data_IF_357925751081
#
_entry.id   IF_357925751081
#
_cell.length_a   1.000
_cell.length_b   1.000
_cell.length_c   1.000
_cell.angle_alpha   90.00
_cell.angle_beta   90.00
_cell.angle_gamma   90.00
#
_symmetry.space_group_name_H-M   'P 1'
#
loop_
_entity.id
_entity.type
_entity.pdbx_description
1 polymer ?
#
# COMPACT_ATOMS: atom_id res chain seq x y z
N UNK A 1 -42.17 -14.51 -30.25
CA UNK A 1 -41.03 -13.67 -30.79
C UNK A 1 -40.59 -12.65 -29.85
N UNK A 2 -41.26 -11.71 -29.76
CA UNK A 2 -41.30 -10.40 -28.82
C UNK A 2 -40.42 -10.34 -27.68
N UNK A 3 -41.05 -11.52 -27.01
CA UNK A 3 -40.58 -11.62 -25.43
C UNK A 3 -39.25 -12.47 -25.46
N UNK A 4 -38.89 -13.75 -26.62
CA UNK A 4 -37.30 -13.77 -26.43
C UNK A 4 -36.43 -12.81 -27.09
N UNK A 5 -36.87 -12.33 -27.84
CA UNK A 5 -35.80 -10.64 -28.40
C UNK A 5 -35.88 -9.40 -26.86
N UNK A 6 -36.40 -9.39 -26.06
CA UNK A 6 -36.03 -8.64 -24.91
C UNK A 6 -35.73 -9.51 -23.64
N UNK A 7 -36.08 -10.42 -23.95
CA UNK A 7 -35.01 -11.31 -22.80
C UNK A 7 -33.67 -11.34 -23.64
N UNK A 8 -33.14 -11.36 -25.02
CA UNK A 8 -32.28 -11.29 -25.47
C UNK A 8 -31.46 -9.89 -25.11
N UNK A 9 -31.98 -8.38 -25.32
CA UNK A 9 -31.91 -7.11 -25.21
C UNK A 9 -31.62 -7.08 -23.09
N UNK A 10 -32.24 -7.71 -22.72
CA UNK A 10 -31.43 -7.69 -21.22
C UNK A 10 -30.49 -8.48 -20.64
N UNK A 11 -30.26 -9.60 -21.25
CA UNK A 11 -28.70 -9.77 -21.33
C UNK A 11 -27.47 -9.47 -21.41
N UNK A 12 -28.34 -9.03 -22.90
CA UNK A 12 -26.52 -7.82 -23.51
C UNK A 12 -26.62 -6.92 -22.74
N UNK A 13 -27.46 -5.87 -22.20
CA UNK A 13 -27.18 -5.33 -21.01
C UNK A 13 -26.56 -5.48 -19.70
N UNK A 14 -27.01 -6.65 -19.20
CA UNK A 14 -26.10 -7.02 -18.58
C UNK A 14 -24.79 -7.36 -18.16
N UNK A 15 -24.28 -7.32 -19.40
CA UNK A 15 -22.70 -7.61 -19.62
C UNK A 15 -21.73 -5.94 -20.13
N UNK A 16 -22.55 -5.05 -20.12
CA UNK A 16 -21.81 -3.66 -20.64
C UNK A 16 -21.25 -3.09 -18.96
N UNK A 17 -21.58 -3.61 -17.90
CA UNK A 17 -21.25 -2.83 -16.59
C UNK A 17 -19.37 -3.18 -16.06
N UNK A 18 -19.19 -4.52 -17.17
CA UNK A 18 -17.97 -4.75 -16.37
C UNK A 18 -16.56 -3.55 -17.24
N UNK A 19 -17.03 -2.25 -17.22
CA UNK A 19 -15.74 -1.59 -17.38
C UNK A 19 -14.92 -1.65 -15.89
N UNK A 20 -14.23 -2.36 -15.91
CA UNK A 20 -12.86 -2.29 -14.99
C UNK A 20 -11.62 -1.53 -15.96
N UNK A 21 -12.04 0.16 -15.31
CA UNK A 21 -10.45 0.52 -15.80
C UNK A 21 -9.79 0.11 -14.82
N UNK A 22 -8.88 -0.52 -15.09
CA UNK A 22 -7.06 -1.28 -14.58
C UNK A 22 -6.45 0.12 -14.69
N UNK A 23 -7.06 1.40 -14.26
CA UNK A 23 -6.02 2.23 -13.68
C UNK A 23 -4.95 1.49 -13.09
N UNK A 24 -3.40 1.39 -14.36
CA UNK A 24 -2.17 1.12 -13.14
C UNK A 24 -1.78 1.52 -12.92
N UNK A 25 -1.31 2.23 -11.74
CA UNK A 25 -0.77 3.04 -10.66
C UNK A 25 0.42 2.35 -10.43
N UNK A 26 1.38 2.87 -10.84
CA UNK A 26 3.20 2.15 -10.54
C UNK A 26 3.61 2.96 -9.66
N UNK A 27 4.25 2.30 -8.43
CA UNK A 27 5.26 2.77 -7.81
C UNK A 27 6.48 2.79 -8.67
N UNK A 28 6.75 4.04 -8.30
CA UNK A 28 8.08 5.12 -8.37
C UNK A 28 8.85 4.99 -7.61
N UNK A 29 8.91 5.51 -6.70
CA UNK A 29 9.55 5.61 -5.48
C UNK A 29 9.09 5.51 -4.01
N UNK A 30 10.07 4.90 -3.32
CA UNK A 30 9.93 5.16 -1.75
C UNK A 30 10.82 6.12 -1.20
N UNK A 31 10.20 6.87 -0.03
CA UNK A 31 10.98 8.05 0.85
C UNK A 31 11.11 7.36 2.38
N UNK A 32 12.18 7.30 2.37
CA UNK A 32 12.00 6.28 4.07
C UNK A 32 12.92 7.56 4.86
N UNK A 33 11.94 7.28 6.10
CA UNK A 33 12.62 8.36 7.42
C UNK A 33 12.51 7.29 8.45
N UNK A 34 13.64 7.02 9.00
CA UNK A 34 13.72 6.43 10.41
C UNK A 34 13.25 7.02 11.42
N UNK A 35 13.14 6.70 12.70
CA UNK A 35 12.41 7.24 14.07
C UNK A 35 13.37 7.20 15.31
N UNK A 36 14.13 7.71 15.40
CA UNK A 36 15.03 7.99 16.62
C UNK A 36 14.40 7.42 17.83
N UNK A 37 15.14 6.97 18.80
CA UNK A 37 14.53 6.87 20.29
C UNK A 37 14.35 8.10 21.24
N UNK A 38 14.58 9.46 20.57
CA UNK A 38 13.84 10.36 20.94
C UNK A 38 12.81 11.06 20.48
N UNK A 39 12.13 10.08 19.33
CA UNK A 39 11.40 10.57 18.46
C UNK A 39 12.05 11.42 17.56
N UNK A 40 13.26 11.88 17.15
CA UNK A 40 13.57 12.48 15.81
C UNK A 40 13.90 11.75 15.00
N UNK A 41 13.72 12.39 13.71
CA UNK A 41 13.82 11.91 12.39
C UNK A 41 15.54 12.13 12.10
N UNK A 42 15.33 10.93 11.19
CA UNK A 42 16.57 10.55 11.16
C UNK A 42 16.75 11.26 9.27
N UNK A 43 17.72 11.26 8.41
CA UNK A 43 18.36 11.31 7.35
C UNK A 43 17.36 10.45 6.50
N UNK A 44 16.51 11.33 5.33
CA UNK A 44 15.94 10.33 4.36
C UNK A 44 16.19 9.47 3.06
N UNK A 45 16.08 8.54 3.22
CA UNK A 45 16.32 7.53 2.20
C UNK A 45 15.88 7.36 1.35
N UNK A 46 15.89 7.49 -0.25
CA UNK A 46 14.97 6.96 -1.04
C UNK A 46 15.49 5.99 -1.88
N UNK A 47 14.44 4.82 -2.38
CA UNK A 47 14.17 3.77 -2.88
C UNK A 47 13.61 3.99 -4.28
N UNK A 48 14.43 3.79 -5.28
CA UNK A 48 14.53 3.97 -7.02
C UNK A 48 14.60 2.82 -7.80
N UNK A 49 15.03 1.58 -7.05
CA UNK A 49 15.38 0.19 -7.62
C UNK A 49 13.92 -0.04 -7.78
N UNK A 50 13.81 -0.40 -9.55
CA UNK A 50 12.62 -1.37 -9.83
C UNK A 50 12.25 -2.14 -9.11
N UNK A 51 12.96 -3.53 -8.86
CA UNK A 51 13.06 -4.52 -8.07
C UNK A 51 12.60 -4.73 -7.07
N UNK A 52 13.35 -3.74 -6.44
CA UNK A 52 13.30 -3.49 -4.72
C UNK A 52 11.77 -2.70 -4.85
N UNK A 53 11.05 -1.75 -5.57
CA UNK A 53 10.11 -1.54 -5.49
C UNK A 53 9.01 -2.44 -5.64
N UNK A 54 9.40 -3.00 -6.93
CA UNK A 54 7.98 -4.43 -7.01
C UNK A 54 7.82 -5.50 -5.65
N UNK A 55 8.97 -5.47 -5.39
CA UNK A 55 9.52 -6.57 -3.94
C UNK A 55 8.69 -6.05 -2.50
N UNK A 56 8.60 -4.60 -2.40
CA UNK A 56 8.01 -3.89 -1.62
C UNK A 56 6.24 -3.97 -2.09
N UNK A 57 5.79 -3.48 -3.19
CA UNK A 57 4.59 -3.59 -3.50
C UNK A 57 3.96 -4.77 -3.41
N UNK A 58 4.66 -6.02 -3.84
CA UNK A 58 4.00 -7.12 -3.19
C UNK A 58 3.93 -8.02 -1.99
N UNK A 59 4.97 -7.23 -0.93
CA UNK A 59 4.92 -7.76 0.27
C UNK A 59 3.51 -7.16 0.72
N UNK A 60 3.16 -5.65 0.45
CA UNK A 60 2.14 -4.55 0.80
C UNK A 60 0.71 -5.36 0.46
N UNK A 61 0.81 -6.47 -0.45
CA UNK A 61 -0.45 -6.99 -0.83
C UNK A 61 -0.66 -7.93 0.07
N UNK A 62 0.15 -8.36 1.06
CA UNK A 62 0.01 -9.35 1.93
C UNK A 62 -0.32 -8.96 3.37
N UNK A 63 -0.80 -7.46 3.67
CA UNK A 63 -0.91 -6.54 4.65
C UNK A 63 -2.47 -6.90 4.98
N UNK A 64 -2.98 -7.37 6.08
CA UNK A 64 -4.18 -7.65 6.44
C UNK A 64 -4.75 -6.15 7.08
N UNK A 65 -5.35 -5.57 5.80
CA UNK A 65 -6.09 -4.58 6.29
C UNK A 65 -7.63 -4.59 6.88
N UNK A 66 -7.52 -3.07 7.36
CA UNK A 66 -8.64 -3.53 8.45
C UNK A 66 -8.99 -1.77 8.55
N UNK A 67 -9.55 -1.13 7.43
CA UNK A 67 -9.39 0.24 7.46
C UNK A 67 -10.35 1.32 8.33
N UNK A 68 -11.54 0.63 9.18
CA UNK A 68 -12.25 1.03 10.29
C UNK A 68 -11.67 0.69 11.74
N UNK A 69 -10.90 0.07 11.73
CA UNK A 69 -9.91 0.02 12.92
C UNK A 69 -9.11 1.30 13.49
N UNK A 70 -9.32 1.57 14.47
CA UNK A 70 -8.06 2.72 14.75
C UNK A 70 -7.18 1.89 15.76
N UNK A 71 -5.63 2.15 15.78
CA UNK A 71 -4.46 1.55 16.26
C UNK A 71 -4.96 2.18 17.81
N UNK A 72 -4.41 1.42 18.78
CA UNK A 72 -4.68 0.88 20.27
C UNK A 72 -3.47 1.65 20.50
N UNK A 73 -3.22 2.52 21.00
CA UNK A 73 -2.01 3.46 22.04
C UNK A 73 -0.77 3.04 20.87
N UNK A 74 -0.04 3.15 20.02
CA UNK A 74 0.70 3.10 18.92
C UNK A 74 1.64 4.14 19.66
N UNK A 75 2.70 3.60 20.20
CA UNK A 75 3.65 4.21 20.73
C UNK A 75 4.60 5.01 19.78
N UNK A 76 5.54 5.17 19.77
CA UNK A 76 6.63 5.86 18.55
C UNK A 76 6.97 5.31 17.70
N UNK A 77 6.64 5.44 16.22
CA UNK A 77 6.78 4.95 15.44
C UNK A 77 8.57 4.63 15.23
N UNK A 78 8.52 3.25 14.72
CA UNK A 78 10.44 3.08 14.07
C UNK A 78 10.34 3.17 12.67
N UNK A 79 9.63 4.01 11.67
CA UNK A 79 9.79 4.45 10.20
C UNK A 79 8.69 4.77 9.62
N UNK A 80 8.70 5.83 8.73
CA UNK A 80 8.01 6.89 8.01
C UNK A 80 8.42 6.28 6.52
N UNK A 81 7.52 5.74 6.13
CA UNK A 81 7.38 5.57 4.49
C UNK A 81 6.69 6.23 3.67
N UNK A 82 6.87 7.14 2.17
CA UNK A 82 6.38 8.09 1.54
C UNK A 82 6.51 7.05 0.30
N UNK A 83 5.16 6.40 -0.05
CA UNK A 83 5.08 6.04 -1.19
C UNK A 83 4.47 6.48 -2.80
N UNK A 84 5.12 6.89 -3.69
CA UNK A 84 4.95 7.84 -4.47
C UNK A 84 4.89 6.69 -5.90
N UNK A 85 2.91 7.32 -6.19
CA UNK A 85 2.69 6.56 -7.47
C UNK A 85 2.74 7.28 -8.52
N UNK A 86 2.71 6.95 -10.33
CA UNK A 86 2.84 7.69 -10.86
C UNK A 86 1.40 7.10 -11.63
N UNK A 87 0.65 7.43 -12.39
CA UNK A 87 -0.78 7.59 -13.21
C UNK A 87 0.05 7.58 -14.58
N UNK A 88 -0.81 6.63 -15.54
CA UNK A 88 0.00 7.00 -17.22
C UNK A 88 -0.72 8.43 -17.93
N UNK A 89 -1.02 8.87 -17.28
CA UNK A 89 -2.63 9.71 -17.61
C UNK A 89 -2.05 11.27 -17.41
N UNK A 90 -0.97 11.83 -17.10
CA UNK A 90 -0.69 13.18 -17.00
C UNK A 90 -1.05 13.84 -15.69
N UNK A 91 -1.73 12.84 -14.98
CA UNK A 91 -2.29 13.35 -13.43
C UNK A 91 -1.31 13.35 -12.26
N UNK A 92 -1.11 14.47 -11.07
CA UNK A 92 -0.81 14.09 -10.29
C UNK A 92 -0.49 12.91 -9.52
N UNK A 93 0.91 12.82 -9.31
CA UNK A 93 1.22 11.74 -8.45
C UNK A 93 0.68 11.47 -6.72
N UNK A 94 -0.12 9.97 -7.05
CA UNK A 94 -0.62 10.03 -5.50
C UNK A 94 0.74 9.51 -4.70
N UNK A 95 0.17 9.61 -3.48
CA UNK A 95 1.32 9.94 -1.98
C UNK A 95 0.31 9.44 -0.77
N UNK A 96 1.22 7.84 -0.70
CA UNK A 96 0.15 7.41 0.29
C UNK A 96 1.98 7.69 1.53
N UNK A 97 1.17 7.71 2.85
CA UNK A 97 2.19 7.91 3.79
C UNK A 97 2.58 6.94 4.64
N UNK A 98 2.63 6.06 4.78
CA UNK A 98 2.73 4.84 5.86
C UNK A 98 3.54 5.08 7.19
N UNK A 99 3.23 5.11 8.54
CA UNK A 99 3.03 5.30 9.52
C UNK A 99 3.87 3.39 10.19
N UNK A 100 5.07 2.98 10.15
CA UNK A 100 5.33 1.70 10.64
C UNK A 100 6.02 1.60 11.95
N UNK A 101 5.77 -0.10 12.56
CA UNK A 101 6.06 -0.34 13.53
C UNK A 101 6.44 -1.53 13.60
N UNK A 102 7.69 -2.27 14.67
CA UNK A 102 8.12 -3.22 14.64
C UNK A 102 7.56 -3.69 15.94
N UNK A 103 6.93 -4.93 16.20
CA UNK A 103 5.93 -4.89 16.86
C UNK A 103 6.94 -6.49 17.47
N UNK A 104 7.17 -6.98 19.30
CA UNK A 104 7.62 -7.72 19.61
C UNK A 104 7.09 -9.08 19.37
N UNK A 105 6.41 -9.38 19.14
CA UNK A 105 5.85 -10.56 17.92
C UNK A 105 6.73 -10.93 16.87
N UNK A 106 7.48 -10.03 16.59
CA UNK A 106 7.81 -9.96 14.84
C UNK A 106 6.94 -9.68 13.90
N UNK A 107 5.87 -9.32 14.10
CA UNK A 107 5.09 -8.48 13.17
C UNK A 107 5.17 -7.34 12.48
N UNK A 108 4.37 -6.76 11.49
CA UNK A 108 4.74 -5.15 11.60
C UNK A 108 3.12 -4.79 11.82
N UNK A 109 3.55 -3.37 12.23
CA UNK A 109 1.81 -2.61 12.55
C UNK A 109 1.97 -1.38 11.15
N UNK A 110 1.21 -1.18 10.11
CA UNK A 110 1.03 0.20 9.18
C UNK A 110 -0.25 0.81 9.33
N UNK A 111 -0.21 1.98 9.18
CA UNK A 111 -0.64 3.07 9.51
C UNK A 111 -0.76 3.59 8.17
N UNK A 112 -1.74 3.53 7.02
CA UNK A 112 -1.97 4.33 5.80
C UNK A 112 -3.10 5.31 5.82
N UNK A 113 -2.49 6.81 5.13
CA UNK A 113 -3.41 7.62 4.90
C UNK A 113 -4.29 6.96 3.79
N UNK A 114 -4.19 6.08 2.98
CA UNK A 114 -5.19 5.20 2.34
C UNK A 114 -6.38 5.30 2.72
N UNK A 115 -7.35 5.66 2.36
CA UNK A 115 -8.66 5.43 2.90
C UNK A 115 -9.44 3.59 2.89
N UNK A 116 -8.81 3.13 1.55
CA UNK A 116 -8.76 1.91 1.47
C UNK A 116 -7.55 0.86 2.38
N UNK A 117 -7.48 1.34 3.37
CA UNK A 117 -5.95 0.46 3.41
C UNK A 117 -6.14 0.57 5.61
N UNK A 118 -6.17 2.16 5.90
CA UNK A 118 -6.23 2.66 7.23
C UNK A 118 -5.18 1.82 8.01
N UNK A 119 -5.67 0.57 8.85
CA UNK A 119 -4.71 -0.11 9.64
C UNK A 119 -4.36 -1.38 9.28
N UNK A 120 -3.34 -2.22 9.02
CA UNK A 120 -3.05 -2.92 8.61
C UNK A 120 -1.87 -3.52 9.28
N UNK A 121 -1.87 -5.02 9.35
CA UNK A 121 -1.15 -5.73 9.66
C UNK A 121 -0.34 -7.01 8.73
N UNK A 122 0.73 -6.70 9.02
CA UNK A 122 1.99 -8.28 8.19
C UNK A 122 2.25 -9.19 9.52
N UNK A 123 2.65 -10.43 9.34
CA UNK A 123 2.86 -11.76 9.83
C UNK A 123 3.99 -11.56 9.52
N UNK A 124 4.94 -12.24 10.77
CA UNK A 124 6.24 -12.60 10.86
C UNK A 124 6.75 -12.82 9.42
N UNK A 125 5.85 -13.69 8.63
CA UNK A 125 6.62 -14.53 6.80
C UNK A 125 7.08 -13.54 6.30
N UNK A 126 6.82 -12.36 6.41
CA UNK A 126 6.65 -11.22 5.21
C UNK A 126 7.49 -10.20 6.17
N UNK A 127 7.09 -9.54 7.42
CA UNK A 127 7.16 -8.73 8.24
C UNK A 127 8.82 -8.65 8.27
N UNK A 128 9.93 -9.65 8.19
CA UNK A 128 11.09 -9.38 8.09
C UNK A 128 11.94 -9.04 6.75
N UNK A 129 11.41 -9.59 5.68
CA UNK A 129 11.64 -9.46 4.37
C UNK A 129 11.22 -7.60 3.90
N UNK A 130 10.33 -7.02 4.66
CA UNK A 130 9.32 -6.00 4.30
C UNK A 130 10.44 -4.70 5.05
N UNK A 131 10.87 -5.03 6.32
CA UNK A 131 11.86 -4.53 7.07
C UNK A 131 13.54 -4.53 6.48
N UNK A 132 13.90 -5.44 5.97
CA UNK A 132 14.77 -5.65 5.28
C UNK A 132 15.16 -4.66 4.07
N UNK A 133 14.28 -4.58 3.39
CA UNK A 133 13.76 -3.50 1.86
C UNK A 133 14.07 -2.38 2.47
N UNK A 134 13.20 -1.86 3.26
CA UNK A 134 12.97 -0.66 3.86
C UNK A 134 14.60 -0.27 4.33
N UNK A 135 14.71 -0.62 5.38
CA UNK A 135 16.04 -0.64 6.08
C UNK A 135 17.52 -0.30 5.29
N UNK A 136 18.02 -1.38 3.92
CA UNK A 136 18.61 -1.75 3.39
C UNK A 136 19.54 0.23 3.15
N UNK A 137 20.35 0.12 3.54
CA UNK A 137 21.32 1.44 3.31
C UNK A 137 21.37 0.98 1.51
N UNK A 138 21.73 1.69 0.73
CA UNK A 138 21.54 1.75 -0.60
C UNK A 138 22.89 2.39 -0.95
#
# INVERSE_FOLDING_TARGET
MKKLFNLLFLCLLGTMLVACSNDENFLIRIDVQRVASDDSLEDEDMILDLITLDSIKSLLEEVKWEPEEEPEDAGSEDLIATLFYADEKDKPDELYLYRIWYNFDDTITIISNNEEEGYGKLDEEYADKLKSLLESEL
#
